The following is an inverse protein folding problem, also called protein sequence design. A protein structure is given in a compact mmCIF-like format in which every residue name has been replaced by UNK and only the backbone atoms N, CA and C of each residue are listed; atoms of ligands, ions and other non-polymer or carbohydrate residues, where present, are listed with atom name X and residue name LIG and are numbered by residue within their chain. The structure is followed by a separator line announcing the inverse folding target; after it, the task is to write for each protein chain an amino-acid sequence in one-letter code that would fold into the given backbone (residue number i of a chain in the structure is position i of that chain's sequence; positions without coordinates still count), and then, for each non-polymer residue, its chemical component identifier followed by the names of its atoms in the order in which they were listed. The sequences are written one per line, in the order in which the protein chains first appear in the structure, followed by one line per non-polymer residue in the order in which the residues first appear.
data_IF_892836019634
#
_entry.id   IF_892836019634
#
_cell.length_a   1.000
_cell.length_b   1.000
_cell.length_c   1.000
_cell.angle_alpha   90.00
_cell.angle_beta   90.00
_cell.angle_gamma   90.00
#
_symmetry.space_group_name_H-M   'P 1'
#
loop_
_entity.id
_entity.type
_entity.pdbx_description
1 polymer ?
#
# COMPACT_ATOMS: atom_id res chain seq x y z
N UNK A 1 29.06 -22.92 -46.58
CA UNK A 1 28.15 -22.05 -46.17
C UNK A 1 27.98 -23.37 -44.58
N UNK A 2 28.45 -22.10 -43.25
CA UNK A 2 28.83 -22.43 -42.22
C UNK A 2 27.38 -23.13 -41.43
N UNK A 3 27.50 -23.87 -40.34
CA UNK A 3 26.21 -24.37 -39.72
C UNK A 3 26.37 -23.17 -39.01
N UNK A 4 26.56 -22.15 -38.60
CA UNK A 4 26.68 -21.08 -37.78
C UNK A 4 25.68 -20.22 -38.05
N UNK A 5 25.77 -20.48 -39.13
CA UNK A 5 24.52 -19.27 -40.27
C UNK A 5 23.19 -19.65 -40.13
N UNK A 6 22.89 -20.71 -39.40
CA UNK A 6 21.18 -20.92 -39.80
C UNK A 6 20.78 -21.32 -38.36
N UNK A 7 21.86 -20.78 -37.22
CA UNK A 7 21.24 -21.17 -35.72
C UNK A 7 21.09 -19.77 -35.49
N UNK A 8 21.59 -18.70 -35.99
CA UNK A 8 21.42 -17.10 -35.78
C UNK A 8 19.85 -16.69 -36.52
N UNK A 9 20.00 -16.74 -37.67
CA UNK A 9 18.59 -17.05 -37.94
C UNK A 9 16.90 -17.27 -37.41
N UNK A 10 17.47 -18.47 -37.30
CA UNK A 10 16.01 -19.73 -36.16
C UNK A 10 15.61 -18.55 -34.96
N UNK A 11 17.26 -17.65 -34.16
CA UNK A 11 16.52 -17.23 -32.91
C UNK A 11 16.42 -16.00 -32.94
N UNK A 12 16.65 -15.33 -34.20
CA UNK A 12 16.52 -14.42 -34.63
C UNK A 12 14.50 -13.69 -34.74
N UNK A 13 14.05 -15.13 -35.56
CA UNK A 13 12.64 -15.28 -35.96
C UNK A 13 11.96 -15.93 -34.86
N UNK A 14 12.53 -16.76 -33.51
CA UNK A 14 11.40 -16.79 -32.32
C UNK A 14 11.48 -15.63 -31.81
N UNK A 15 12.50 -14.85 -31.60
CA UNK A 15 12.38 -13.35 -31.21
C UNK A 15 10.96 -12.15 -31.61
N UNK A 16 11.25 -12.31 -33.10
CA UNK A 16 10.36 -11.66 -33.39
C UNK A 16 8.89 -12.17 -33.44
N UNK A 17 8.72 -13.49 -33.29
CA UNK A 17 7.38 -13.69 -33.32
C UNK A 17 6.88 -13.54 -32.23
N UNK A 18 7.79 -13.98 -30.96
CA UNK A 18 7.59 -13.46 -29.22
C UNK A 18 7.04 -11.77 -29.66
N UNK A 19 7.37 -10.80 -29.42
CA UNK A 19 7.02 -9.48 -29.90
C UNK A 19 5.93 -8.96 -30.54
N UNK A 20 5.71 -9.56 -31.75
CA UNK A 20 4.37 -9.45 -32.41
C UNK A 20 3.10 -10.50 -31.66
N UNK A 21 3.46 -11.13 -30.88
CA UNK A 21 2.43 -11.87 -30.09
C UNK A 21 1.72 -11.06 -28.95
N UNK A 22 2.97 -10.47 -28.05
CA UNK A 22 2.74 -9.46 -27.01
C UNK A 22 1.91 -8.36 -27.27
N UNK A 23 2.72 -7.57 -28.37
CA UNK A 23 2.14 -6.29 -28.96
C UNK A 23 0.40 -6.23 -29.27
N UNK A 24 -0.16 -7.57 -29.87
CA UNK A 24 -1.27 -8.03 -30.80
C UNK A 24 -1.75 -8.16 -29.54
N UNK A 25 -1.41 -9.28 -28.28
CA UNK A 25 -2.27 -9.13 -27.51
C UNK A 25 -2.72 -8.19 -26.38
N UNK A 26 -1.67 -7.15 -26.09
CA UNK A 26 -1.87 -5.74 -25.52
C UNK A 26 -3.06 -5.11 -26.28
N UNK A 27 -3.30 -4.96 -27.79
CA UNK A 27 -3.80 -4.13 -28.55
C UNK A 27 -5.67 -4.79 -27.99
N UNK A 28 -5.55 -5.98 -28.20
CA UNK A 28 -6.76 -6.63 -27.91
C UNK A 28 -7.27 -6.61 -26.71
N UNK A 29 -6.38 -6.07 -25.96
CA UNK A 29 -6.66 -6.34 -24.10
C UNK A 29 -7.17 -4.84 -24.42
N UNK A 30 -6.56 -4.05 -25.03
CA UNK A 30 -6.97 -2.43 -24.91
C UNK A 30 -8.45 -2.47 -25.45
N UNK A 31 -8.34 -2.39 -26.84
CA UNK A 31 -10.21 -2.78 -27.80
C UNK A 31 -10.70 -3.20 -26.33
N UNK A 32 -10.98 -4.47 -25.82
CA UNK A 32 -11.88 -5.20 -24.74
C UNK A 32 -12.17 -4.39 -23.63
N UNK A 33 -11.18 -3.85 -23.37
CA UNK A 33 -11.36 -2.98 -22.30
C UNK A 33 -11.89 -1.45 -22.46
N UNK A 34 -11.85 -1.05 -23.71
CA UNK A 34 -12.51 0.53 -24.37
C UNK A 34 -14.27 -0.01 -24.30
N UNK A 35 -14.39 -1.14 -24.83
CA UNK A 35 -15.89 -1.70 -24.88
C UNK A 35 -16.55 -1.68 -23.63
N UNK A 36 -16.01 -2.04 -22.44
CA UNK A 36 -16.53 -1.59 -21.12
C UNK A 36 -16.52 -0.49 -20.77
N UNK A 37 -15.82 0.43 -21.27
CA UNK A 37 -15.33 1.91 -21.02
C UNK A 37 -15.13 2.24 -19.88
N UNK A 38 -15.31 1.78 -18.88
CA UNK A 38 -15.26 2.18 -17.40
C UNK A 38 -14.33 1.05 -16.45
N UNK A 39 -13.89 1.76 -15.63
CA UNK A 39 -13.36 0.58 -14.50
C UNK A 39 -13.76 1.16 -13.02
N UNK A 40 -13.87 0.33 -12.17
CA UNK A 40 -14.54 1.00 -10.42
C UNK A 40 -13.46 0.39 -9.91
N UNK A 41 -12.67 1.62 -8.90
CA UNK A 41 -11.64 1.24 -7.99
C UNK A 41 -12.23 1.27 -6.39
N UNK A 42 -11.75 1.00 -5.55
CA UNK A 42 -12.29 1.31 -4.37
C UNK A 42 -11.05 1.48 -3.42
N UNK A 43 -11.03 2.28 -2.47
CA UNK A 43 -10.00 2.58 -1.27
C UNK A 43 -8.59 3.56 -1.86
N UNK A 44 -8.73 4.16 -3.10
CA UNK A 44 -7.10 4.59 -3.52
C UNK A 44 -7.75 6.50 -3.09
N UNK A 45 -7.36 6.75 -2.39
CA UNK A 45 -7.24 8.25 -1.79
C UNK A 45 -6.00 9.16 -2.75
N UNK A 46 -6.32 9.63 -3.66
CA UNK A 46 -5.36 10.82 -4.41
C UNK A 46 -3.94 11.05 -4.18
N UNK A 47 -3.96 11.35 -2.61
CA UNK A 47 -2.65 11.84 -2.12
C UNK A 47 -2.25 10.62 -1.27
N UNK A 48 -2.83 9.01 -1.63
CA UNK A 48 -1.87 7.70 -1.21
C UNK A 48 -0.90 7.88 -2.38
N UNK A 49 0.58 7.39 -1.95
CA UNK A 49 1.19 6.84 -3.27
C UNK A 49 1.23 7.51 -4.46
N UNK A 50 0.54 8.54 -4.42
CA UNK A 50 0.10 9.42 -5.33
C UNK A 50 -1.04 8.85 -6.49
N UNK A 51 -1.77 8.24 -6.17
CA UNK A 51 -2.84 7.47 -6.67
C UNK A 51 -3.59 8.35 -8.05
N UNK A 52 -3.88 9.62 -7.55
CA UNK A 52 -4.45 10.90 -8.12
C UNK A 52 -3.36 11.25 -9.18
N UNK A 53 -2.32 10.80 -9.64
CA UNK A 53 -1.59 11.03 -10.63
C UNK A 53 -1.77 10.02 -11.11
N UNK A 54 -1.82 8.30 -10.73
CA UNK A 54 -1.69 7.07 -10.89
C UNK A 54 -2.90 6.92 -11.99
N UNK A 55 -4.15 7.64 -11.48
CA UNK A 55 -5.64 7.73 -12.22
C UNK A 55 -5.66 8.71 -13.24
N UNK A 56 -4.91 10.17 -13.17
CA UNK A 56 -5.33 10.58 -14.08
C UNK A 56 -4.08 9.95 -15.41
N UNK A 57 -2.92 9.61 -15.37
CA UNK A 57 -1.99 9.15 -16.12
C UNK A 57 -3.23 7.91 -16.97
N UNK A 58 -3.90 6.89 -16.39
CA UNK A 58 -4.52 5.86 -17.05
C UNK A 58 -5.61 6.11 -18.07
N UNK A 59 -6.44 7.86 -17.14
CA UNK A 59 -7.33 7.73 -18.05
C UNK A 59 -6.63 8.46 -19.51
N UNK A 60 -5.27 9.12 -19.04
CA UNK A 60 -5.40 9.70 -20.30
C UNK A 60 -4.42 9.21 -21.63
N UNK A 61 -4.30 8.10 -20.81
CA UNK A 61 -3.73 6.93 -21.58
C UNK A 61 -4.79 6.00 -22.43
N UNK A 62 -6.09 5.82 -22.08
CA UNK A 62 -6.94 4.76 -22.36
C UNK A 62 -7.97 5.57 -22.68
N UNK A 63 -8.54 6.00 -22.04
CA UNK A 63 -9.61 7.11 -22.35
C UNK A 63 -10.94 6.29 -21.81
N UNK A 64 -10.91 5.77 -20.39
CA UNK A 64 -11.66 4.97 -19.67
C UNK A 64 -11.85 5.95 -18.48
N UNK A 65 -13.67 5.93 -18.45
CA UNK A 65 -13.91 6.38 -17.14
C UNK A 65 -13.41 5.72 -15.67
N UNK A 66 -13.10 6.50 -14.72
CA UNK A 66 -12.81 6.04 -13.44
C UNK A 66 -14.35 6.10 -12.72
N UNK A 67 -14.37 4.94 -11.85
CA UNK A 67 -15.66 5.05 -11.08
C UNK A 67 -15.02 5.00 -9.40
N UNK A 68 -14.77 5.76 -8.95
CA UNK A 68 -13.64 5.88 -7.83
C UNK A 68 -14.55 5.56 -6.37
N UNK A 69 -14.99 4.53 -6.02
CA UNK A 69 -15.68 4.20 -4.53
C UNK A 69 -14.87 4.34 -3.17
N UNK A 70 -15.48 4.78 -2.07
CA UNK A 70 -14.84 4.76 -1.13
C UNK A 70 -13.70 5.19 -0.74
N UNK A 71 -12.85 6.51 -1.12
CA UNK A 71 -11.78 6.38 -0.77
C UNK A 71 -10.93 6.01 0.42
N UNK A 72 -11.28 6.84 1.07
CA UNK A 72 -11.48 6.31 2.84
C UNK A 72 -11.06 4.92 3.40
N UNK A 73 -11.84 4.12 2.38
CA UNK A 73 -12.01 2.26 2.61
C UNK A 73 -10.50 2.07 3.55
N UNK A 74 -10.63 0.88 4.11
CA UNK A 74 -9.64 0.32 4.94
C UNK A 74 -9.87 -1.18 3.94
N UNK A 75 -8.62 -1.67 3.98
CA UNK A 75 -8.75 -3.18 3.26
C UNK A 75 -9.86 -4.11 3.44
N UNK A 76 -10.22 -3.94 4.98
CA UNK A 76 -11.20 -4.96 5.34
C UNK A 76 -12.60 -4.36 4.37
N UNK A 77 -12.89 -3.36 4.39
CA UNK A 77 -14.07 -2.88 3.92
C UNK A 77 -14.05 -3.01 2.30
N UNK A 78 -12.85 -3.13 1.60
CA UNK A 78 -12.69 -3.61 0.53
C UNK A 78 -13.43 -4.57 -0.01
N UNK A 79 -12.34 -5.86 1.19
CA UNK A 79 -13.47 -7.08 0.52
C UNK A 79 -14.68 -7.27 1.25
N UNK A 80 -15.25 -6.50 1.70
CA UNK A 80 -16.69 -6.47 2.22
C UNK A 80 -17.42 -5.85 1.02
N UNK A 81 -16.77 -4.86 0.31
CA UNK A 81 -17.41 -4.48 -0.90
C UNK A 81 -17.84 -5.61 -1.66
N UNK A 82 -16.64 -6.31 -2.05
CA UNK A 82 -16.58 -7.61 -3.19
C UNK A 82 -17.46 -8.33 -2.84
N UNK A 83 -17.82 -8.64 -1.48
CA UNK A 83 -18.74 -10.07 -0.84
C UNK A 83 -20.42 -9.53 -1.29
N UNK A 84 -20.42 -7.94 -0.60
CA UNK A 84 -21.13 -7.50 -0.51
C UNK A 84 -22.28 -7.06 -2.36
N UNK A 85 -21.16 -7.40 -3.26
CA UNK A 85 -21.44 -6.53 -4.67
C UNK A 85 -20.96 -8.59 -5.64
N UNK A 86 -21.45 -9.42 -5.19
CA UNK A 86 -21.61 -10.16 -6.05
C UNK A 86 -22.00 -10.51 -7.04
N UNK A 87 -23.07 -10.07 -6.90
CA UNK A 87 -23.97 -10.51 -7.95
C UNK A 87 -24.66 -9.07 -8.74
N UNK A 88 -23.46 -8.32 -8.05
CA UNK A 88 -24.14 -6.64 -8.81
C UNK A 88 -23.38 -6.27 -9.83
N UNK A 89 -23.57 -5.98 -10.73
CA UNK A 89 -22.93 -6.03 -11.88
C UNK A 89 -22.89 -4.13 -12.09
N UNK A 90 -23.30 -3.06 -11.15
CA UNK A 90 -23.89 -1.56 -11.32
C UNK A 90 -22.61 -1.24 -10.60
N UNK A 91 -22.62 0.23 -10.14
CA UNK A 91 -21.67 0.78 -10.56
C UNK A 91 -20.69 0.67 -8.60
N UNK A 92 -21.64 0.03 -8.36
CA UNK A 92 -20.88 -0.36 -6.65
C UNK A 92 -19.97 -1.81 -6.44
N UNK A 93 -19.97 -1.87 -7.57
CA UNK A 93 -19.08 -3.57 -7.60
C UNK A 93 -17.88 -2.85 -7.93
N UNK A 94 -16.74 -3.31 -7.54
CA UNK A 94 -15.43 -3.19 -7.48
C UNK A 94 -14.93 -3.94 -8.48
N UNK A 95 -14.23 -3.26 -9.37
CA UNK A 95 -13.59 -4.03 -9.99
C UNK A 95 -11.89 -4.93 -9.55
N UNK A 96 -11.24 -4.06 -8.93
CA UNK A 96 -9.77 -4.29 -8.56
C UNK A 96 -9.88 -3.73 -7.42
N UNK A 97 -8.96 -4.42 -6.65
CA UNK A 97 -8.94 -3.76 -5.05
C UNK A 97 -7.63 -3.17 -4.49
N UNK A 98 -7.22 -2.78 -3.79
CA UNK A 98 -5.47 -2.39 -3.41
C UNK A 98 -5.32 -2.33 -2.24
N UNK A 99 -5.08 -3.82 -1.25
CA UNK A 99 -4.83 -4.39 -0.05
C UNK A 99 -3.78 -4.44 0.63
N UNK A 100 -3.69 -4.55 1.71
CA UNK A 100 -2.16 -5.31 2.69
C UNK A 100 -1.93 -6.24 2.42
N UNK A 101 -1.34 -6.74 2.63
CA UNK A 101 -0.76 -8.11 1.57
C UNK A 101 -1.07 -9.31 2.11
N UNK A 102 -1.74 -9.32 3.66
CA UNK A 102 -2.08 -10.35 4.48
C UNK A 102 -3.74 -10.79 4.15
N UNK A 103 -4.49 -9.69 3.32
CA UNK A 103 -5.65 -9.96 2.74
C UNK A 103 -5.40 -10.70 1.31
N UNK A 104 -4.35 -10.14 0.70
CA UNK A 104 -4.08 -11.24 -0.45
C UNK A 104 -4.92 -12.57 -0.27
N UNK A 105 -4.20 -13.52 -0.04
CA UNK A 105 -4.77 -14.93 0.70
C UNK A 105 -5.91 -15.47 1.12
N UNK A 106 -6.39 -14.32 2.26
CA UNK A 106 -7.42 -14.62 2.45
C UNK A 106 -8.54 -14.42 1.68
N UNK A 107 -8.31 -13.37 0.76
CA UNK A 107 -9.20 -12.87 -0.32
C UNK A 107 -9.32 -14.18 -1.89
N UNK A 108 -8.10 -14.54 -1.75
CA UNK A 108 -7.90 -16.20 -2.77
C UNK A 108 -8.40 -17.39 -1.96
N UNK A 109 -8.57 -17.47 -1.01
CA UNK A 109 -9.18 -18.58 -0.45
C UNK A 109 -10.70 -18.36 0.10
N UNK A 110 -11.25 -17.17 -0.11
CA UNK A 110 -12.82 -17.22 -0.12
C UNK A 110 -13.46 -16.61 -1.30
N UNK A 111 -12.44 -17.19 -2.37
CA UNK A 111 -12.61 -16.90 -3.59
C UNK A 111 -13.58 -15.46 -4.01
N UNK A 112 -12.83 -14.59 -3.88
CA UNK A 112 -12.91 -12.93 -4.17
C UNK A 112 -12.41 -11.91 -5.49
N UNK A 113 -11.31 -13.13 -5.21
CA UNK A 113 -10.82 -12.55 -6.29
C UNK A 113 -10.04 -13.36 -7.49
N UNK A 114 -9.61 -13.52 -8.71
CA UNK A 114 -9.49 -13.80 -9.98
C UNK A 114 -8.04 -13.39 -10.69
N UNK A 115 -7.81 -14.62 -11.15
CA UNK A 115 -5.90 -14.69 -11.22
C UNK A 115 -5.57 -13.85 -12.27
N UNK A 116 -4.24 -13.74 -12.38
CA UNK A 116 -3.96 -12.25 -14.26
C UNK A 116 -2.31 -12.28 -13.98
N UNK A 117 -1.54 -12.67 -14.72
CA UNK A 117 -0.10 -12.09 -15.23
C UNK A 117 0.05 -11.32 -15.41
N UNK A 118 0.28 -10.45 -15.40
CA UNK A 118 0.93 -9.07 -15.85
C UNK A 118 2.59 -9.15 -16.81
N UNK A 119 1.96 -8.30 -17.87
CA UNK A 119 3.45 -8.65 -19.21
C UNK A 119 4.87 -8.78 -17.90
N UNK A 120 4.79 -7.99 -17.45
CA UNK A 120 6.03 -7.89 -16.01
C UNK A 120 6.42 -8.34 -14.89
N UNK A 121 5.47 -9.73 -14.84
CA UNK A 121 5.30 -10.56 -13.72
C UNK A 121 6.73 -11.48 -13.31
N UNK A 122 7.69 -11.56 -14.44
CA UNK A 122 9.11 -11.65 -14.08
C UNK A 122 9.92 -11.17 -13.16
N UNK A 123 9.54 -9.60 -13.49
CA UNK A 123 10.15 -8.52 -12.29
C UNK A 123 9.43 -8.32 -10.84
N UNK A 124 8.48 -8.94 -10.86
CA UNK A 124 7.66 -8.90 -9.12
C UNK A 124 8.38 -9.82 -8.13
N UNK A 125 8.96 -9.89 -7.29
CA UNK A 125 9.93 -10.44 -6.28
C UNK A 125 8.72 -11.82 -5.72
N UNK A 126 9.60 -12.83 -5.81
CA UNK A 126 8.45 -14.11 -5.73
C UNK A 126 7.82 -14.18 -4.23
N UNK A 127 8.71 -13.81 -2.79
CA UNK A 127 7.75 -13.51 -1.66
C UNK A 127 6.54 -12.62 -1.71
N UNK A 128 6.24 -11.48 -3.05
CA UNK A 128 5.44 -10.27 -2.58
C UNK A 128 4.24 -10.40 -3.86
N UNK A 129 4.16 -11.92 -3.89
CA UNK A 129 3.41 -12.94 -5.32
C UNK A 129 2.89 -13.84 -4.67
N UNK A 130 1.39 -14.22 -4.97
CA UNK A 130 1.02 -15.67 -5.63
C UNK A 130 1.21 -16.14 -6.54
N UNK A 131 1.82 -17.62 -6.79
CA UNK A 131 2.04 -18.43 -7.84
C UNK A 131 1.67 -18.02 -9.02
N UNK A 132 0.33 -18.67 -8.67
CA UNK A 132 -0.92 -18.22 -9.83
C UNK A 132 -1.53 -17.25 -10.20
N UNK A 133 -0.90 -16.29 -9.47
CA UNK A 133 -1.46 -14.59 -9.94
C UNK A 133 -2.66 -14.08 -9.29
N UNK A 134 -3.12 -15.00 -8.35
CA UNK A 134 -4.28 -14.14 -7.77
C UNK A 134 -4.16 -12.49 -7.21
N UNK A 135 -3.09 -12.38 -6.81
CA UNK A 135 -2.90 -11.55 -5.89
C UNK A 135 -1.41 -10.94 -6.37
N UNK A 136 -0.53 -9.79 -6.14
CA UNK A 136 0.71 -9.26 -6.02
C UNK A 136 0.88 -8.24 -5.45
N UNK A 137 2.39 -7.81 -5.14
CA UNK A 137 2.74 -6.73 -4.22
C UNK A 137 3.00 -5.48 -5.29
N UNK A 138 2.20 -3.95 -5.12
CA UNK A 138 2.70 -3.09 -6.27
C UNK A 138 3.37 -2.25 -5.41
N UNK A 139 3.58 -1.74 -4.34
CA UNK A 139 4.65 -0.78 -3.38
C UNK A 139 4.67 -1.36 -1.93
N UNK A 140 5.68 -0.95 -1.19
CA UNK A 140 5.82 -0.72 -0.41
C UNK A 140 6.23 0.55 0.93
N UNK A 141 6.21 0.66 1.79
CA UNK A 141 6.25 1.62 2.89
C UNK A 141 6.76 1.28 4.03
N UNK A 142 7.52 2.31 5.06
CA UNK A 142 7.96 1.87 6.64
C UNK A 142 6.98 2.55 7.39
N UNK A 143 7.16 2.11 8.64
CA UNK A 143 5.91 3.01 9.53
C UNK A 143 6.97 4.33 9.85
N UNK A 144 6.07 5.22 10.04
CA UNK A 144 6.31 6.66 10.96
C UNK A 144 5.58 7.07 11.66
N UNK A 145 6.28 8.29 12.13
CA UNK A 145 5.64 9.25 12.59
C UNK A 145 5.73 10.64 12.00
N UNK A 146 4.40 11.06 11.87
CA UNK A 146 4.24 12.57 11.12
C UNK A 146 3.65 13.42 12.71
N UNK A 147 4.97 14.64 12.07
CA UNK A 147 4.96 15.09 13.84
C UNK A 147 4.60 16.11 13.00
N UNK A 148 3.89 17.45 13.52
CA UNK A 148 3.63 18.89 13.71
C UNK A 148 4.34 19.61 14.59
N UNK A 149 5.67 20.11 14.00
CA UNK A 149 6.59 20.46 14.88
C UNK A 149 5.89 22.00 15.78
N UNK A 150 5.48 22.43 14.87
CA UNK A 150 4.71 23.99 15.61
C UNK A 150 4.36 23.81 17.46
N UNK A 151 3.70 22.38 17.64
CA UNK A 151 2.77 21.89 18.31
C UNK A 151 3.63 20.88 19.33
N UNK A 152 4.58 20.25 18.48
CA UNK A 152 5.29 19.20 19.42
C UNK A 152 6.69 19.59 19.48
N UNK A 153 7.09 20.39 20.21
CA UNK A 153 8.62 20.82 20.86
C UNK A 153 9.52 19.97 20.70
N UNK A 154 9.35 18.54 21.36
CA UNK A 154 10.08 17.23 22.17
C UNK A 154 9.53 16.88 20.59
N UNK A 155 10.56 15.75 19.37
CA UNK A 155 9.69 14.73 18.34
C UNK A 155 10.40 13.93 19.20
N UNK A 156 9.14 12.82 19.10
CA UNK A 156 9.76 11.75 19.81
C UNK A 156 10.65 10.94 18.72
N UNK A 157 11.44 9.54 18.75
CA UNK A 157 12.31 9.40 17.98
C UNK A 157 12.07 7.70 17.98
N UNK A 158 11.34 7.63 18.81
CA UNK A 158 10.70 5.86 18.90
C UNK A 158 9.58 5.65 19.33
N UNK A 159 8.99 4.66 19.65
CA UNK A 159 7.62 4.10 20.03
C UNK A 159 8.13 4.39 21.97
N UNK A 160 8.55 3.52 22.62
CA UNK A 160 8.66 4.29 24.09
C UNK A 160 8.66 5.87 24.53
N UNK A 161 8.96 6.23 23.25
CA UNK A 161 8.87 7.83 23.74
C UNK A 161 7.14 8.78 23.74
N UNK A 162 6.57 8.28 22.60
CA UNK A 162 4.64 8.12 23.16
C UNK A 162 3.97 7.60 23.72
N UNK A 163 4.62 6.99 25.11
CA UNK A 163 3.83 7.18 26.64
C UNK A 163 4.44 7.77 27.09
N UNK A 164 5.40 9.03 26.68
CA UNK A 164 5.55 10.19 28.25
C UNK A 164 4.74 11.06 28.12
N UNK A 165 4.12 11.98 29.11
CA UNK A 165 3.25 12.76 29.72
C UNK A 165 3.24 13.80 28.84
N UNK A 166 4.54 13.89 27.59
CA UNK A 166 4.68 15.08 26.97
C UNK A 166 3.80 15.35 26.03
N UNK A 167 3.45 13.52 25.48
CA UNK A 167 2.32 13.42 24.10
C UNK A 167 1.05 13.58 24.94
N UNK A 168 0.55 13.95 25.72
CA UNK A 168 -1.02 14.04 26.43
C UNK A 168 -2.16 14.32 25.36
N UNK A 169 -2.96 13.51 24.85
CA UNK A 169 -3.96 13.90 23.36
C UNK A 169 -3.09 14.29 22.16
N UNK A 170 -1.99 13.85 22.01
CA UNK A 170 -1.39 14.21 20.99
C UNK A 170 -1.35 12.83 19.47
N UNK A 171 -1.81 11.30 20.20
CA UNK A 171 -0.72 10.86 19.19
C UNK A 171 -2.15 9.65 18.67
N UNK A 172 -2.36 9.99 17.45
CA UNK A 172 -3.20 8.93 16.41
C UNK A 172 -3.05 8.00 15.73
N UNK A 173 -3.58 7.00 14.74
CA UNK A 173 -3.80 6.28 14.15
C UNK A 173 -4.16 6.62 12.46
N UNK A 174 -3.31 6.44 11.12
CA UNK A 174 -4.02 6.59 10.33
C UNK A 174 -4.98 5.82 9.39
N UNK A 175 -5.56 5.10 10.33
CA UNK A 175 -6.69 4.06 10.36
C UNK A 175 -7.64 3.44 11.21
N UNK A 176 -9.05 2.52 11.35
CA UNK A 176 -8.82 1.73 12.24
C UNK A 176 -8.56 0.32 12.43
N UNK A 177 -7.78 -0.23 13.42
CA UNK A 177 -6.79 -1.11 13.29
C UNK A 177 -8.12 -2.43 12.94
N UNK A 178 -9.45 -2.25 13.38
CA UNK A 178 -9.95 -3.34 12.71
C UNK A 178 -10.22 -3.71 11.44
N UNK A 179 -10.27 -2.57 10.48
CA UNK A 179 -10.23 -3.09 9.14
C UNK A 179 -9.13 -2.33 8.25
N UNK A 180 -8.24 -1.40 8.92
CA UNK A 180 -7.13 -1.14 8.13
C UNK A 180 -5.87 -1.42 8.41
N UNK A 181 -5.06 -2.03 7.22
CA UNK A 181 -4.28 -2.91 7.21
C UNK A 181 -2.81 -1.76 7.75
N UNK A 182 -2.82 -0.62 7.54
CA UNK A 182 -1.82 0.10 7.92
C UNK A 182 -1.94 0.78 9.69
N UNK A 183 -3.23 0.61 9.98
CA UNK A 183 -2.91 0.64 11.23
C UNK A 183 -3.29 -0.90 12.01
N UNK A 184 -3.77 -1.69 11.54
CA UNK A 184 -2.96 -3.21 12.07
C UNK A 184 -1.63 -3.27 11.99
N UNK A 185 -0.55 -2.49 10.96
CA UNK A 185 0.64 -2.89 10.90
C UNK A 185 1.40 -2.07 12.17
N UNK A 186 1.08 -0.66 12.39
CA UNK A 186 0.88 0.12 13.18
C UNK A 186 1.28 -0.09 14.97
N UNK A 187 0.18 -0.80 14.89
CA UNK A 187 0.13 -1.75 16.18
C UNK A 187 1.23 -2.79 15.91
N UNK A 188 1.06 -3.45 15.23
CA UNK A 188 2.39 -4.34 15.35
C UNK A 188 3.59 -3.92 15.38
N UNK A 189 4.19 -2.95 15.01
CA UNK A 189 5.12 -2.28 15.08
C UNK A 189 5.19 -2.03 16.22
N UNK A 190 4.71 -0.91 16.69
CA UNK A 190 4.72 -0.82 18.14
C UNK A 190 4.94 -1.68 19.34
N UNK A 191 4.40 -3.39 18.45
CA UNK A 191 4.62 -4.41 19.35
C UNK A 191 5.99 -4.70 19.24
N UNK A 192 6.74 -4.84 18.28
CA UNK A 192 7.91 -4.94 17.80
C UNK A 192 8.95 -4.73 18.30
N UNK A 193 9.25 -3.26 18.70
CA UNK A 193 9.66 -2.58 19.67
C UNK A 193 9.50 -2.61 20.75
N UNK A 194 7.95 -3.11 21.24
CA UNK A 194 8.11 -3.38 22.92
C UNK A 194 8.37 -4.54 23.36
N UNK A 195 8.60 -5.50 22.16
CA UNK A 195 8.78 -6.86 22.87
C UNK A 195 10.60 -7.33 22.17
N UNK A 196 11.30 -6.24 21.86
CA UNK A 196 12.09 -6.28 21.61
C UNK A 196 12.91 -7.05 20.27
N UNK A 197 11.63 -7.17 19.39
CA UNK A 197 11.93 -7.76 17.64
C UNK A 197 11.20 -8.98 17.97
N UNK A 198 10.66 -9.62 18.89
CA UNK A 198 9.94 -10.97 19.03
C UNK A 198 8.49 -10.99 18.50
N UNK A 199 8.82 -11.33 17.21
CA UNK A 199 7.48 -11.30 16.07
C UNK A 199 6.45 -11.84 16.85
N UNK A 200 6.52 -13.27 17.66
CA UNK A 200 5.31 -13.83 17.54
C UNK A 200 4.79 -13.73 18.94
N UNK A 201 5.11 -12.28 20.00
CA UNK A 201 4.85 -11.06 20.70
C UNK A 201 4.22 -10.21 20.57
N UNK A 202 4.69 -9.77 19.55
CA UNK A 202 4.62 -8.30 18.67
C UNK A 202 2.73 -8.23 18.78
N UNK A 203 2.30 -8.39 18.46
CA UNK A 203 0.89 -8.56 18.45
C UNK A 203 0.12 -8.17 19.49
N UNK A 204 0.12 -8.95 20.15
CA UNK A 204 -0.38 -8.86 21.69
C UNK A 204 0.48 -7.78 22.74
N UNK A 205 1.37 -7.57 22.20
CA UNK A 205 2.60 -6.64 22.90
C UNK A 205 1.77 -5.20 22.22
N UNK A 206 1.73 -4.57 21.32
CA UNK A 206 1.22 -3.49 20.48
C UNK A 206 -0.21 -3.02 20.93
N UNK A 207 -0.44 -4.74 21.02
CA UNK A 207 -2.49 -4.23 22.01
C UNK A 207 -2.34 -3.47 23.53
N UNK A 208 -1.11 -4.05 23.70
CA UNK A 208 -0.91 -3.65 25.28
C UNK A 208 -0.12 -2.07 25.28
N UNK A 209 0.66 -1.52 24.16
CA UNK A 209 1.22 -0.60 24.25
C UNK A 209 0.18 0.69 23.92
N UNK A 210 -0.72 0.02 23.18
CA UNK A 210 -1.87 1.42 22.86
C UNK A 210 -3.06 1.28 24.37
N UNK A 211 -3.00 0.38 24.89
CA UNK A 211 -3.70 0.31 25.89
C UNK A 211 -3.53 1.29 26.91
N UNK A 212 -1.73 1.08 26.96
CA UNK A 212 -1.07 2.25 28.29
C UNK A 212 -0.84 3.32 27.74
N UNK A 213 -1.07 3.70 26.00
CA UNK A 213 -0.96 4.61 25.79
C UNK A 213 -2.63 5.59 25.98
N UNK A 214 -3.66 4.67 25.58
CA UNK A 214 -5.13 5.28 26.36
C UNK A 214 -4.96 5.46 27.40
N UNK A 215 -4.75 4.69 28.17
CA UNK A 215 -4.71 4.85 30.00
C UNK A 215 -4.01 5.72 30.40
N UNK A 216 -2.80 6.66 29.42
CA UNK A 216 -2.00 7.91 30.00
C UNK A 216 -2.48 8.96 29.59
N UNK A 217 -3.91 8.72 28.16
CA UNK A 217 -4.64 9.98 27.67
C UNK A 217 -3.84 10.68 27.16
N UNK A 218 -2.62 9.72 26.04
CA UNK A 218 -1.77 10.26 25.38
C UNK A 218 -2.32 10.16 23.64
N UNK A 219 -3.26 8.60 23.44
CA UNK A 219 -4.18 8.29 22.22
C UNK A 219 -5.50 9.62 22.28
N UNK A 220 -5.70 9.57 20.91
CA UNK A 220 -6.25 10.18 20.21
C UNK A 220 -7.36 9.08 19.53
N UNK A 221 -8.35 9.11 19.66
CA UNK A 221 -9.28 8.26 18.59
C UNK A 221 -9.92 8.31 17.93
N UNK A 222 -9.29 9.39 17.09
CA UNK A 222 -9.70 9.54 15.72
C UNK A 222 -8.35 9.51 14.67
N UNK A 223 -9.56 9.06 13.05
CA UNK A 223 -8.24 8.49 12.02
C UNK A 223 -7.23 9.97 12.08
N UNK A 224 -6.29 9.55 11.92
CA UNK A 224 -5.27 10.97 11.43
C UNK A 224 -4.88 11.33 10.45
N UNK A 225 -5.53 12.38 9.85
CA UNK A 225 -5.55 12.53 8.65
C UNK A 225 -4.53 14.65 8.65
N UNK A 226 -3.80 14.55 7.44
CA UNK A 226 -3.22 15.39 6.90
C UNK A 226 -3.98 17.00 7.16
N UNK A 227 -5.07 16.93 6.84
CA UNK A 227 -6.03 17.95 7.64
C UNK A 227 -5.39 18.22 9.23
N UNK A 228 -6.34 17.01 9.58
CA UNK A 228 -6.23 17.33 11.60
C UNK A 228 -4.79 17.52 11.86
N UNK A 229 -3.86 17.57 11.52
CA UNK A 229 -2.64 17.34 11.81
C UNK A 229 -2.25 18.76 11.42
N UNK A 230 -2.95 19.51 10.73
CA UNK A 230 -2.97 21.11 10.32
C UNK A 230 -3.25 21.75 11.62
N UNK A 231 -4.54 21.20 12.19
CA UNK A 231 -5.71 21.98 12.50
C UNK A 231 -5.28 21.57 14.14
N UNK A 232 -4.10 21.12 14.26
CA UNK A 232 -3.78 20.35 15.71
C UNK A 232 -4.66 19.21 16.33
N UNK A 233 -5.46 18.75 16.30
CA UNK A 233 -6.28 17.72 16.08
C UNK A 233 -6.05 16.51 16.91
N UNK A 234 -4.61 16.12 15.89
CA UNK A 234 -3.70 15.09 15.80
C UNK A 234 -2.74 15.43 15.75
N UNK A 235 -1.91 16.00 16.99
CA UNK A 235 -0.73 17.01 16.41
C UNK A 235 0.69 15.54 15.86
N UNK A 236 0.59 14.30 16.48
CA UNK A 236 1.46 13.14 16.22
C UNK A 236 0.75 12.39 15.60
N UNK A 237 0.66 11.48 14.28
CA UNK A 237 0.21 10.50 13.32
C UNK A 237 0.78 9.24 13.19
N UNK A 238 1.01 8.09 13.43
CA UNK A 238 1.50 7.10 13.19
C UNK A 238 0.65 6.77 12.17
N UNK A 239 1.16 6.60 10.31
CA UNK A 239 1.60 6.05 9.17
C UNK A 239 2.58 5.83 8.50
N UNK A 240 2.47 5.28 7.21
CA UNK A 240 3.36 4.91 6.58
C UNK A 240 3.93 6.43 5.79
N UNK A 241 5.60 6.04 5.57
CA UNK A 241 6.09 7.08 5.72
C UNK A 241 5.58 8.23 4.06
N UNK A 242 5.25 7.29 3.35
CA UNK A 242 5.04 8.04 1.78
C UNK A 242 3.63 9.02 2.10
N UNK A 243 2.74 8.44 3.26
CA UNK A 243 1.85 9.33 3.23
C UNK A 243 2.07 10.37 4.04
N UNK A 244 3.10 10.49 5.40
CA UNK A 244 3.34 11.53 5.87
C UNK A 244 4.31 12.43 4.96
N UNK A 245 5.46 12.17 3.64
CA UNK A 245 5.89 12.99 3.14
C UNK A 245 5.10 13.53 2.38
N UNK A 246 3.99 13.01 1.77
CA UNK A 246 3.13 13.56 0.72
C UNK A 246 2.37 14.39 1.50
N UNK A 247 2.09 14.09 2.95
CA UNK A 247 0.91 15.37 3.98
C UNK A 247 1.96 17.23 4.16
N UNK A 248 3.59 16.47 4.45
CA UNK A 248 4.25 17.39 4.72
C UNK A 248 4.77 18.28 4.11
N UNK A 249 4.58 17.75 2.50
CA UNK A 249 4.85 18.60 1.00
C UNK A 249 3.67 19.01 1.05
N UNK A 250 2.61 18.55 0.88
CA UNK A 250 1.08 19.38 0.71
C UNK A 250 1.13 20.61 1.74
N UNK A 251 1.46 20.58 2.85
CA UNK A 251 1.28 21.27 3.63
C UNK A 251 2.39 22.51 3.69
N UNK A 252 3.70 22.71 3.01
CA UNK A 252 4.40 23.67 1.97
C UNK A 252 4.66 24.02 3.56
N UNK A 253 4.82 23.35 4.92
CA UNK A 253 5.81 24.24 6.08
C UNK A 253 5.03 24.60 6.72
N UNK A 254 3.26 24.77 6.69
CA UNK A 254 2.54 25.43 7.69
C UNK A 254 1.22 24.50 7.91
N UNK A 255 1.27 23.84 9.09
CA UNK A 255 2.45 23.79 9.81
C UNK A 255 3.41 23.01 9.74
N UNK A 256 5.32 23.66 10.18
CA UNK A 256 5.97 22.14 10.24
C UNK A 256 6.26 21.11 10.60
N UNK A 257 6.28 20.37 9.51
CA UNK A 257 6.04 18.47 9.71
C UNK A 257 7.58 18.16 9.79
N UNK A 258 7.67 17.15 10.63
CA UNK A 258 8.79 16.38 10.80
C UNK A 258 7.98 15.23 10.43
N UNK A 259 8.88 13.99 9.73
CA UNK A 259 8.60 12.76 9.33
C UNK A 259 9.85 11.71 10.10
N UNK A 260 9.30 11.33 11.04
CA UNK A 260 10.49 9.99 11.56
C UNK A 260 10.00 8.86 11.43
N UNK A 261 10.98 7.97 11.02
CA UNK A 261 11.16 6.53 11.47
C UNK A 261 12.06 6.12 12.48
N UNK A 262 10.76 5.43 13.33
CA UNK A 262 11.46 5.44 14.56
C UNK A 262 12.59 4.08 14.94
N UNK A 263 13.59 4.11 15.89
CA UNK A 263 14.09 3.75 16.08
C UNK A 263 14.57 2.02 16.68
N UNK A 264 13.37 1.77 16.78
CA UNK A 264 13.30 0.43 17.04
C UNK A 264 11.70 -0.55 16.32
N UNK A 265 11.69 -2.01 16.42
CA UNK A 265 9.97 -1.78 15.57
C UNK A 265 10.17 -1.25 14.18
N UNK A 266 11.36 -1.04 13.32
CA UNK A 266 11.07 -0.28 12.02
C UNK A 266 10.41 -1.87 11.18
N UNK A 267 9.05 -0.99 10.35
CA UNK A 267 8.19 -2.15 9.67
C UNK A 267 8.52 -1.58 8.53
N UNK A 268 8.46 -2.52 7.56
CA UNK A 268 7.87 -2.34 6.37
C UNK A 268 6.87 -3.15 6.11
N UNK A 269 5.78 -2.45 5.06
CA UNK A 269 4.74 -3.33 4.90
C UNK A 269 4.06 -3.13 3.27
N UNK A 270 3.64 -4.14 2.56
CA UNK A 270 3.55 -4.50 1.47
C UNK A 270 1.82 -4.31 1.34
N UNK A 271 1.77 -3.86 0.65
CA UNK A 271 0.15 -3.81 -0.34
C UNK A 271 0.37 -4.43 -1.83
N UNK A 272 -1.08 -5.30 -2.32
CA UNK A 272 -0.62 -6.23 -2.86
C UNK A 272 -2.01 -5.34 -4.02
N UNK A 273 -2.18 -5.65 -5.00
CA UNK A 273 -2.94 -5.61 -6.35
C UNK A 273 -3.97 -6.69 -6.33
N UNK A 274 -4.87 -6.85 -6.79
CA UNK A 274 -5.73 -7.80 -7.12
C UNK A 274 -7.24 -7.67 -7.89
N UNK A 275 -8.14 -8.12 -8.74
CA UNK A 275 -8.82 -8.32 -9.39
C UNK A 275 -10.00 -9.10 -8.42
N UNK A 276 -10.96 -8.49 -8.40
CA UNK A 276 -11.92 -9.31 -8.33
C UNK A 276 -12.62 -9.99 -8.96
N UNK A 277 -13.30 -11.33 -8.83
CA UNK A 277 -13.70 -12.68 -8.94
C UNK A 277 -15.23 -12.62 -9.26
N UNK A 278 -15.96 -11.12 -8.99
CA UNK A 278 -17.01 -10.82 -9.82
C UNK A 278 -16.95 -9.29 -10.66
N UNK A 279 -15.79 -8.68 -10.98
CA UNK A 279 -15.61 -7.53 -11.50
C UNK A 279 -16.92 -7.29 -12.62
N UNK A 280 -17.17 -6.73 -12.85
CA UNK A 280 -17.93 -5.68 -13.78
C UNK A 280 -17.45 -5.93 -15.00
N UNK A 281 -15.98 -5.08 -14.93
CA UNK A 281 -14.90 -4.53 -16.28
C UNK A 281 -14.00 -5.27 -15.98
N UNK A 282 -14.26 -6.80 -16.31
CA UNK A 282 -12.60 -7.66 -16.12
C UNK A 282 -11.51 -7.08 -17.12
N UNK A 283 -11.60 -6.80 -18.41
CA UNK A 283 -10.63 -6.42 -19.24
C UNK A 283 -9.83 -5.07 -18.92
N UNK A 284 -10.67 -4.39 -18.75
CA UNK A 284 -10.15 -2.79 -17.55
C UNK A 284 -9.81 -3.07 -16.53
N UNK A 285 -10.22 -3.86 -15.73
CA UNK A 285 -9.32 -4.43 -14.34
C UNK A 285 -8.02 -4.81 -14.84
N UNK A 286 -8.29 -5.88 -15.92
CA UNK A 286 -6.47 -6.40 -16.53
C UNK A 286 -5.77 -5.42 -17.45
N UNK A 287 -6.16 -4.31 -17.81
CA UNK A 287 -5.94 -3.17 -18.19
C UNK A 287 -5.14 -2.18 -17.34
N UNK A 288 -6.11 -2.22 -16.05
CA UNK A 288 -5.29 -1.33 -15.28
C UNK A 288 -3.79 -1.93 -14.23
N UNK A 289 -4.41 -3.51 -14.07
CA UNK A 289 -2.85 -4.05 -13.81
C UNK A 289 -1.81 -3.91 -14.68
N UNK A 290 -1.84 -3.85 -16.27
CA UNK A 290 -1.08 -4.07 -17.41
C UNK A 290 -0.06 -2.19 -16.68
N UNK A 291 -1.10 -1.32 -16.61
CA UNK A 291 -0.24 -0.06 -16.19
C UNK A 291 0.16 0.27 -15.03
N UNK A 292 -0.36 -0.69 -14.10
CA UNK A 292 0.26 -0.18 -12.73
C UNK A 292 1.72 -0.44 -12.45
N UNK A 293 1.67 -1.80 -12.84
CA UNK A 293 3.06 -2.64 -13.43
C UNK A 293 4.09 -2.34 -14.70
N UNK A 294 3.94 -1.55 -15.40
CA UNK A 294 4.82 -0.81 -16.50
C UNK A 294 5.59 -0.07 -15.78
N UNK A 295 6.87 0.35 -15.97
CA UNK A 295 7.51 1.35 -16.05
C UNK A 295 7.24 2.37 -15.69
N UNK A 296 6.22 3.18 -16.60
CA UNK A 296 5.18 4.20 -16.10
C UNK A 296 4.81 4.34 -14.64
N UNK A 297 3.78 3.17 -14.56
CA UNK A 297 2.66 3.02 -13.45
C UNK A 297 3.36 3.08 -12.37
N UNK A 298 4.82 2.30 -12.18
CA UNK A 298 6.21 1.77 -10.92
C UNK A 298 6.42 3.11 -10.88
N UNK A 299 6.93 3.78 -11.55
CA UNK A 299 7.63 5.51 -11.37
C UNK A 299 6.50 6.61 -10.93
N UNK A 300 5.35 6.32 -11.30
CA UNK A 300 4.54 7.69 -10.53
C UNK A 300 4.19 6.68 -9.27
N UNK A 301 3.73 5.84 -8.80
CA UNK A 301 4.17 5.43 -7.28
C UNK A 301 5.56 5.92 -6.44
N UNK A 302 6.49 5.93 -7.28
CA UNK A 302 7.86 6.44 -6.75
C UNK A 302 7.68 8.19 -6.57
N UNK A 303 7.14 8.77 -7.24
CA UNK A 303 6.98 10.21 -7.67
C UNK A 303 5.90 10.59 -6.07
N UNK A 304 5.24 9.67 -5.91
CA UNK A 304 4.29 9.54 -4.81
C UNK A 304 5.02 8.91 -3.30
N UNK A 305 6.50 8.81 -3.50
CA UNK A 305 7.21 8.39 -1.72
C UNK A 305 7.25 6.95 -1.73
N UNK A 306 6.24 6.18 -2.69
CA UNK A 306 6.29 4.61 -2.69
C UNK A 306 7.01 3.78 -3.04
N UNK A 307 7.59 2.79 -2.40
CA UNK A 307 8.56 2.44 -3.07
C UNK A 307 7.63 1.38 -4.43
N UNK A 308 7.86 1.14 -5.01
CA UNK A 308 7.34 0.25 -6.26
C UNK A 308 8.26 -1.18 -6.00
N UNK A 309 7.17 -2.16 -6.03
CA UNK A 309 7.35 -3.58 -5.76
C UNK A 309 8.86 -4.02 -6.86
N UNK A 310 8.61 -2.94 -8.33
CA UNK A 310 9.71 -3.31 -8.99
C UNK A 310 10.81 -2.70 -8.97
N UNK A 311 11.25 -1.84 -7.49
CA UNK A 311 12.26 -1.17 -7.65
C UNK A 311 13.46 -1.59 -8.29
N UNK A 312 13.82 -2.76 -7.68
CA UNK A 312 15.32 -3.60 -7.84
C UNK A 312 15.59 -3.58 -9.81
N UNK A 313 14.33 -4.16 -10.27
CA UNK A 313 14.04 -3.98 -11.51
C UNK A 313 14.68 -3.02 -12.51
N UNK A 314 14.00 -1.78 -11.84
CA UNK A 314 14.17 -0.47 -12.49
C UNK A 314 15.20 0.20 -12.49
N UNK A 315 15.89 0.01 -11.10
CA UNK A 315 17.14 0.25 -10.76
C UNK A 315 18.50 -0.06 -11.75
N UNK A 316 18.15 -1.55 -11.50
CA UNK A 316 19.26 -2.58 -12.30
C UNK A 316 19.30 -1.89 -13.92
N UNK A 317 17.88 -1.35 -14.58
CA UNK A 317 18.06 -0.86 -16.22
C UNK A 317 18.28 0.65 -16.32
N UNK A 318 18.32 0.59 -15.32
CA UNK A 318 19.06 2.44 -14.88
C UNK A 318 17.53 3.11 -15.55
N UNK A 319 16.41 2.81 -15.11
CA UNK A 319 14.86 3.33 -15.33
C UNK A 319 15.09 4.86 -14.38
N UNK A 320 15.12 4.59 -13.59
CA UNK A 320 14.90 5.56 -12.43
C UNK A 320 15.90 7.03 -12.92
N UNK A 321 14.48 7.76 -12.65
CA UNK A 321 15.58 8.79 -12.90
C UNK A 321 16.14 9.56 -11.09
N UNK A 322 17.20 10.23 -11.29
CA UNK A 322 17.66 11.05 -10.54
C UNK A 322 16.89 12.00 -9.35
N UNK A 323 16.33 12.64 -10.01
CA UNK A 323 15.42 13.34 -9.20
C UNK A 323 14.64 12.84 -8.57
N UNK A 324 13.89 12.12 -8.74
CA UNK A 324 12.79 11.01 -7.70
C UNK A 324 13.97 9.96 -6.95
N UNK A 325 15.06 9.49 -6.80
CA UNK A 325 16.12 9.00 -6.10
C UNK A 325 15.93 10.10 -4.61
N UNK A 326 16.45 11.47 -5.13
CA UNK A 326 17.25 12.56 -4.70
C UNK A 326 15.81 13.00 -3.32
N UNK A 327 14.68 12.55 -3.70
CA UNK A 327 13.06 12.65 -3.34
C UNK A 327 13.19 11.85 -1.80
N UNK A 328 14.12 11.03 -1.76
CA UNK A 328 13.56 9.87 -0.86
C UNK A 328 14.66 10.14 -0.02
N UNK A 329 13.61 9.63 1.53
CA UNK A 329 14.65 9.98 2.38
C UNK A 329 16.12 9.19 2.56
N UNK A 330 17.02 9.48 3.25
CA UNK A 330 18.52 8.95 3.86
C UNK A 330 17.92 7.22 4.08
N UNK A 331 18.27 6.30 3.37
CA UNK A 331 18.73 5.13 3.17
C UNK A 331 18.58 4.62 4.71
N UNK A 332 19.67 4.89 5.48
CA UNK A 332 20.03 4.30 6.84
C UNK A 332 18.89 4.37 7.40
N UNK A 333 17.83 5.07 7.90
CA UNK A 333 16.46 4.98 8.73
C UNK A 333 15.83 3.37 8.02
N UNK A 334 15.83 3.08 6.73
CA UNK A 334 15.16 2.24 6.40
C UNK A 334 15.96 0.79 6.34
N UNK A 335 17.49 0.66 6.66
CA UNK A 335 18.26 -0.61 6.98
C UNK A 335 18.08 -1.28 7.86
N UNK A 336 16.81 -1.27 8.40
CA UNK A 336 16.73 -1.92 9.71
C UNK A 336 14.91 -2.54 9.66
N UNK A 337 14.64 -1.87 8.34
CA UNK A 337 12.90 -2.33 8.36
C UNK A 337 12.61 -4.38 7.94
N UNK A 338 11.56 -4.57 8.71
CA UNK A 338 11.68 -6.00 8.77
C UNK A 338 10.03 -5.72 8.08
N UNK A 339 10.35 -7.15 7.09
CA UNK A 339 9.17 -7.38 6.10
C UNK A 339 8.68 -8.88 6.75
N UNK A 340 7.36 -8.74 7.31
CA UNK A 340 7.23 -9.66 8.60
C UNK A 340 6.54 -10.39 6.93
N UNK A 341 6.40 -12.30 7.06
CA UNK A 341 5.87 -13.67 6.63
C UNK A 341 4.55 -13.34 6.46
N UNK A 342 4.09 -13.95 5.89
CA UNK A 342 2.24 -14.17 5.25
C UNK A 342 2.13 -14.04 6.51
N UNK A 343 2.73 -15.87 7.13
CA UNK A 343 2.28 -16.29 8.75
C UNK A 343 1.92 -15.71 9.64
N UNK A 344 2.86 -14.60 9.79
CA UNK A 344 3.33 -13.62 10.89
C UNK A 344 2.17 -11.81 10.82
N UNK A 345 1.60 -12.01 9.34
CA UNK A 345 0.96 -10.87 9.10
C UNK A 345 -0.63 -11.86 9.62
N UNK A 346 -0.73 -12.85 8.77
CA UNK A 346 -1.76 -13.39 9.36
C UNK A 346 -2.40 -13.42 10.76
N UNK A 347 -1.15 -13.87 11.70
CA UNK A 347 -1.54 -14.30 12.69
C UNK A 347 -1.45 -12.86 14.20
N UNK A 348 -0.80 -11.82 13.44
CA UNK A 348 -0.64 -10.60 14.22
C UNK A 348 -2.10 -9.82 13.98
N UNK A 349 -2.98 -10.00 12.11
CA UNK A 349 -4.06 -9.54 11.75
C UNK A 349 -5.56 -9.95 12.93
N UNK A 350 -5.17 -11.27 12.82
CA UNK A 350 -6.32 -11.80 13.79
C UNK A 350 -6.40 -11.99 15.47
N UNK A 351 -5.06 -11.41 15.87
CA UNK A 351 -4.99 -11.06 17.33
C UNK A 351 -5.71 -9.53 17.28
N UNK A 352 -4.95 -8.76 16.70
CA UNK A 352 -5.31 -7.56 16.69
C UNK A 352 -6.51 -6.83 16.34
N UNK A 353 -6.85 -7.26 15.03
CA UNK A 353 -8.71 -7.03 15.03
C UNK A 353 -9.27 -7.72 16.00
N UNK A 354 -9.28 -8.74 16.51
CA UNK A 354 -10.14 -9.55 17.17
C UNK A 354 -10.55 -8.66 18.56
N UNK A 355 -8.94 -8.45 19.35
CA UNK A 355 -8.86 -7.93 20.76
C UNK A 355 -8.76 -6.34 20.29
N UNK A 356 -8.98 -5.75 19.76
CA UNK A 356 -8.67 -4.30 20.12
C UNK A 356 -9.77 -3.72 21.20
N UNK A 357 -11.19 -3.82 21.19
CA UNK A 357 -11.83 -3.34 22.01
C UNK A 357 -11.84 -3.72 22.92
N UNK A 358 -11.59 -4.64 23.27
CA UNK A 358 -11.42 -5.35 24.62
C UNK A 358 -9.87 -5.17 25.56
N UNK A 359 -8.91 -5.09 24.43
CA UNK A 359 -7.59 -4.70 24.99
C UNK A 359 -7.71 -3.02 25.40
N UNK A 360 -7.76 -2.35 24.20
CA UNK A 360 -7.04 -1.02 24.29
C UNK A 360 -8.87 -0.26 24.76
N UNK A 361 -9.35 -0.45 24.22
CA UNK A 361 -11.01 0.34 24.67
C UNK A 361 -11.29 1.32 24.31
N UNK A 362 -10.38 1.57 23.22
CA UNK A 362 -10.58 3.42 22.12
C UNK A 362 -11.41 3.08 20.92
N UNK A 363 -12.68 3.19 20.71
CA UNK A 363 -13.60 3.19 19.83
C UNK A 363 -12.77 4.76 18.31
N UNK A 364 -12.43 4.24 17.43
CA UNK A 364 -11.78 5.01 16.71
C UNK A 364 -13.53 5.92 16.06
N UNK A 365 -13.48 6.79 15.88
CA UNK A 365 -14.01 7.57 15.21
C UNK A 365 -13.67 7.91 13.68
N UNK A 366 -14.34 7.73 12.38
CA UNK A 366 -14.13 8.03 10.92
C UNK A 366 -14.11 9.93 10.70
#
# INVERSE_FOLDING_TARGET
MSRHSLKVLAAAALAVCGTQSAMAQSAALIAAAKAEGQLTTIALPHDWCGYGAVIAGFKAKYGLKINELNPDAGSGDEIEAIKANKDNKGPQAPDVIDVGLSFGPSSKAAGLIQPYKVATWDSIPASAKDADGYWYGDYYGVMSFQVNTDLISKVPTDWADLLKPEYKNSVSLAGDPRVSSQAIQAVYAAGLSAAGGDASKAGAAGLKFFADMNKAGNFVPVIGKTASLAQGTTPIIISWDYNALAGRDTLKGNPKVQVVVPKSGVLAGVYVQAISAYAPHPNAAKLWMEYLYSDEGQLAWLNGYCHPIRFNDLAAKNKIPKAMMDKLPPAEGYAKAVFPTLDQQSAYKEVITKQWDTVVGANIAK
#
